data_IF_723713597119
#
_entry.id   IF_723713597119
#
_cell.length_a   1.000
_cell.length_b   1.000
_cell.length_c   1.000
_cell.angle_alpha   90.00
_cell.angle_beta   90.00
_cell.angle_gamma   90.00
#
_symmetry.space_group_name_H-M   'P 1'
#
loop_
_entity.id
_entity.type
_entity.pdbx_description
1 polymer ?
#
# COMPACT_ATOMS: atom_id res chain seq x y z
N UNK A 1 -19.88 17.73 23.23
CA UNK A 1 -18.42 17.85 23.21
C UNK A 1 -17.46 16.41 23.89
N UNK A 2 -18.30 15.49 24.46
CA UNK A 2 -17.72 14.46 24.87
C UNK A 2 -17.62 13.50 23.97
N UNK A 3 -17.56 12.98 23.20
CA UNK A 3 -17.76 12.27 21.86
C UNK A 3 -16.16 12.59 21.43
N UNK A 4 -15.38 13.36 21.14
CA UNK A 4 -14.46 13.81 20.21
C UNK A 4 -13.03 13.86 21.08
N UNK A 5 -13.16 14.01 22.27
CA UNK A 5 -12.31 13.09 23.20
C UNK A 5 -11.84 12.13 23.25
N UNK A 6 -12.62 10.97 23.15
CA UNK A 6 -13.01 9.50 23.64
C UNK A 6 -11.79 9.42 22.11
N UNK A 7 -11.54 9.40 20.86
CA UNK A 7 -11.54 8.95 19.77
C UNK A 7 -9.51 9.82 19.45
N UNK A 8 -9.41 10.67 20.21
CA UNK A 8 -7.78 11.56 19.65
C UNK A 8 -6.56 10.58 19.99
N UNK A 9 -6.43 9.75 20.64
CA UNK A 9 -5.40 8.48 21.38
C UNK A 9 -4.86 7.43 20.29
N UNK A 10 -5.20 7.01 19.35
CA UNK A 10 -5.57 5.66 19.36
C UNK A 10 -4.94 5.19 18.03
N UNK A 11 -4.49 5.85 17.13
CA UNK A 11 -3.70 5.48 15.65
C UNK A 11 -2.42 6.09 15.40
N UNK A 12 -1.69 5.06 16.20
CA UNK A 12 -0.16 4.94 15.55
C UNK A 12 0.01 5.14 13.61
N UNK A 13 0.42 6.06 13.34
CA UNK A 13 0.05 6.38 12.05
C UNK A 13 1.17 5.37 11.17
N UNK A 14 2.54 4.77 11.93
CA UNK A 14 3.60 4.04 10.90
C UNK A 14 3.58 2.48 12.24
N UNK A 15 3.37 1.22 11.81
CA UNK A 15 4.18 0.38 12.75
C UNK A 15 5.43 -0.25 12.51
N UNK A 16 5.88 0.51 13.01
CA UNK A 16 7.96 0.05 12.69
C UNK A 16 7.78 -1.63 12.45
N UNK A 17 6.97 -2.36 13.05
CA UNK A 17 7.62 -3.99 13.07
C UNK A 17 7.00 -4.09 11.45
N UNK A 18 5.79 -3.76 11.15
CA UNK A 18 5.01 -3.50 9.73
C UNK A 18 6.58 -3.65 8.58
N UNK A 19 6.98 -2.53 8.64
CA UNK A 19 8.15 -2.09 8.23
C UNK A 19 8.97 -2.97 8.10
N UNK A 20 9.83 -3.85 9.33
CA UNK A 20 10.62 -4.51 9.25
C UNK A 20 10.30 -5.50 8.85
N UNK A 21 9.00 -6.20 8.95
CA UNK A 21 9.14 -7.36 8.44
C UNK A 21 8.98 -7.95 7.00
N UNK A 22 8.43 -6.51 6.45
CA UNK A 22 8.61 -6.38 4.67
C UNK A 22 10.31 -6.03 4.04
N UNK A 23 10.95 -5.59 4.54
CA UNK A 23 12.54 -5.89 4.52
C UNK A 23 12.80 -6.84 4.75
N UNK A 24 12.83 -7.78 5.67
CA UNK A 24 13.14 -9.44 5.78
C UNK A 24 12.90 -10.30 4.91
N UNK A 25 11.69 -10.02 4.54
CA UNK A 25 10.84 -10.87 3.31
C UNK A 25 11.07 -10.70 2.15
N UNK A 26 11.73 -9.33 1.98
CA UNK A 26 12.37 -8.74 0.76
C UNK A 26 13.88 -9.62 0.35
N UNK A 27 14.54 -9.58 1.52
CA UNK A 27 15.81 -9.92 1.78
C UNK A 27 15.91 -11.00 1.64
N UNK A 28 14.47 -12.22 2.01
CA UNK A 28 15.17 -13.61 2.00
C UNK A 28 14.42 -13.82 0.31
N UNK A 29 13.14 -13.36 0.36
CA UNK A 29 13.16 -13.57 -1.64
C UNK A 29 14.40 -13.86 -2.52
N UNK A 30 15.26 -12.43 -2.05
CA UNK A 30 16.79 -12.17 -3.06
C UNK A 30 17.48 -13.41 -2.71
N UNK A 31 17.66 -13.59 -1.52
CA UNK A 31 18.79 -14.75 -1.20
C UNK A 31 18.28 -15.57 -2.23
N UNK A 32 16.78 -16.40 -1.86
CA UNK A 32 16.26 -17.30 -2.41
C UNK A 32 16.78 -17.29 -4.13
N UNK A 33 16.67 -16.11 -4.62
CA UNK A 33 17.17 -15.59 -6.00
C UNK A 33 18.50 -16.08 -6.53
N UNK A 34 18.93 -15.69 -5.20
CA UNK A 34 20.39 -15.86 -5.65
C UNK A 34 21.24 -17.19 -5.91
N UNK A 35 19.96 -18.01 -4.86
CA UNK A 35 20.63 -19.58 -5.14
C UNK A 35 20.04 -20.41 -5.76
N UNK A 36 19.72 -19.76 -7.54
CA UNK A 36 19.19 -20.67 -8.19
C UNK A 36 20.21 -20.59 -9.52
N UNK A 37 20.11 -21.57 -10.07
CA UNK A 37 20.94 -21.66 -11.26
C UNK A 37 20.85 -20.79 -12.43
N UNK A 38 21.43 -20.31 -13.69
CA UNK A 38 21.56 -18.91 -13.89
C UNK A 38 20.77 -19.12 -15.53
N UNK A 39 20.11 -20.41 -16.28
CA UNK A 39 18.97 -20.38 -17.13
C UNK A 39 17.93 -20.43 -16.33
N UNK A 40 17.79 -20.96 -15.17
CA UNK A 40 16.70 -20.71 -14.66
C UNK A 40 16.44 -19.34 -14.13
N UNK A 41 17.28 -18.61 -14.06
CA UNK A 41 16.98 -17.70 -13.33
C UNK A 41 16.60 -16.16 -14.15
N UNK A 42 17.02 -16.56 -15.41
CA UNK A 42 16.77 -15.62 -16.70
C UNK A 42 15.09 -15.60 -16.77
N UNK A 43 14.54 -17.30 -17.12
CA UNK A 43 13.47 -17.15 -17.76
C UNK A 43 12.37 -17.22 -16.35
N UNK A 44 12.84 -17.07 -15.43
CA UNK A 44 12.20 -16.34 -14.09
C UNK A 44 11.79 -15.64 -13.80
N UNK A 45 13.25 -14.49 -13.87
CA UNK A 45 12.87 -12.91 -13.58
C UNK A 45 12.01 -12.48 -15.10
N UNK A 46 12.45 -12.73 -16.03
CA UNK A 46 11.51 -12.33 -17.24
C UNK A 46 9.49 -12.98 -17.11
N UNK A 47 9.73 -13.62 -15.88
CA UNK A 47 7.64 -13.94 -16.00
C UNK A 47 7.52 -13.23 -14.44
N UNK A 48 8.74 -13.12 -13.83
CA UNK A 48 8.65 -12.81 -12.33
C UNK A 48 8.50 -11.19 -12.31
N UNK A 49 9.10 -10.85 -13.74
CA UNK A 49 8.77 -9.28 -13.54
C UNK A 49 7.47 -8.79 -14.60
N UNK A 50 6.89 -9.78 -15.93
CA UNK A 50 5.05 -9.75 -15.84
C UNK A 50 4.33 -9.81 -14.85
N UNK A 51 4.18 -10.79 -13.71
CA UNK A 51 3.53 -11.37 -13.10
C UNK A 51 3.46 -9.71 -12.08
N UNK A 52 4.84 -9.67 -11.15
CA UNK A 52 4.84 -8.48 -10.64
C UNK A 52 4.41 -7.05 -11.07
N UNK A 53 4.15 -7.10 -12.74
CA UNK A 53 3.96 -6.04 -13.28
C UNK A 53 2.57 -5.98 -13.25
N UNK A 54 1.63 -7.23 -13.10
CA UNK A 54 0.41 -7.06 -13.49
C UNK A 54 -0.02 -6.94 -11.82
N UNK A 55 0.42 -7.86 -11.08
CA UNK A 55 0.20 -7.69 -9.87
C UNK A 55 0.51 -6.03 -8.91
N UNK A 56 1.10 -5.35 -9.93
CA UNK A 56 0.97 -3.59 -9.25
C UNK A 56 0.27 -2.71 -9.98
N UNK A 57 -0.18 -3.59 -10.94
CA UNK A 57 -1.36 -2.86 -11.68
C UNK A 57 -2.53 -2.81 -11.22
N UNK A 58 -2.91 -4.00 -10.66
CA UNK A 58 -4.03 -4.47 -10.03
C UNK A 58 -4.31 -3.95 -8.60
N UNK A 59 -3.32 -3.73 -7.85
CA UNK A 59 -3.22 -3.95 -6.56
C UNK A 59 -3.52 -2.08 -6.99
N UNK A 60 -2.78 -1.40 -7.51
CA UNK A 60 -3.04 0.15 -7.76
C UNK A 60 -4.36 0.41 -7.82
N UNK A 61 -4.74 -0.23 -8.76
CA UNK A 61 -6.49 -0.09 -9.29
C UNK A 61 -7.43 -0.44 -7.96
N UNK A 62 -6.91 -1.23 -7.03
CA UNK A 62 -7.25 -1.66 -5.77
C UNK A 62 -7.32 -0.90 -4.95
N UNK A 63 -5.93 -0.20 -4.91
CA UNK A 63 -5.96 1.57 -4.28
C UNK A 63 -6.78 2.47 -4.03
N UNK A 64 -6.85 2.70 -5.79
CA UNK A 64 -7.67 3.80 -6.38
C UNK A 64 -9.05 3.28 -5.79
N UNK A 65 -9.56 2.00 -6.29
CA UNK A 65 -11.16 1.84 -5.81
C UNK A 65 -11.15 1.95 -4.26
N UNK A 66 -10.71 1.65 -3.66
CA UNK A 66 -10.35 1.65 -2.27
C UNK A 66 -10.82 2.80 -1.69
N UNK A 67 -10.21 3.83 -2.49
CA UNK A 67 -10.08 5.48 -1.84
C UNK A 67 -11.39 5.73 -2.55
N UNK A 68 -11.83 5.63 -3.52
CA UNK A 68 -13.41 6.00 -4.15
C UNK A 68 -14.33 5.52 -3.34
N UNK A 69 -14.17 4.56 -3.15
CA UNK A 69 -15.17 3.85 -2.37
C UNK A 69 -15.55 4.90 -0.74
N UNK A 70 -14.04 4.77 0.19
CA UNK A 70 -14.07 6.18 1.33
C UNK A 70 -14.43 7.14 0.82
N UNK A 71 -14.22 8.46 -0.30
CA UNK A 71 -14.81 9.23 -0.87
C UNK A 71 -16.37 9.34 -0.99
N UNK A 72 -16.83 8.36 -1.32
CA UNK A 72 -18.09 7.71 -1.65
C UNK A 72 -18.67 7.56 0.01
N UNK A 73 -18.61 7.45 0.77
CA UNK A 73 -18.72 7.32 2.41
C UNK A 73 -19.11 8.29 3.24
N UNK A 74 -18.36 9.49 2.30
CA UNK A 74 -18.07 10.71 2.76
C UNK A 74 -19.17 11.33 3.07
N UNK A 75 -20.40 12.28 4.29
CA UNK A 75 -21.00 12.98 4.25
C UNK A 75 -20.57 13.98 4.62
N UNK A 76 -21.59 15.47 4.25
CA UNK A 76 -20.99 16.68 4.90
C UNK A 76 -20.74 16.31 6.57
N UNK A 77 -21.52 15.66 7.28
CA UNK A 77 -21.31 15.60 9.25
C UNK A 77 -20.38 15.09 9.49
N UNK A 78 -20.02 13.63 8.71
CA UNK A 78 -19.08 12.59 8.68
C UNK A 78 -17.77 13.76 8.40
N UNK A 79 -17.70 14.34 7.10
CA UNK A 79 -16.49 14.80 6.93
C UNK A 79 -15.93 15.30 7.99
N UNK A 80 -16.81 16.43 8.94
CA UNK A 80 -16.41 17.66 9.73
C UNK A 80 -15.89 16.91 10.85
N UNK A 81 -16.60 15.78 11.10
CA UNK A 81 -15.93 14.64 12.14
C UNK A 81 -14.77 14.36 12.23
N UNK A 82 -14.54 13.92 10.72
CA UNK A 82 -12.67 13.43 10.47
C UNK A 82 -11.93 14.33 10.46
N UNK A 83 -12.30 15.57 10.08
CA UNK A 83 -11.35 16.77 10.19
C UNK A 83 -10.59 17.26 11.65
N UNK A 84 -12.09 17.28 12.32
CA UNK A 84 -12.23 17.14 14.13
C UNK A 84 -10.91 16.28 14.50
N UNK A 85 -11.63 15.50 14.39
CA UNK A 85 -10.26 14.01 14.83
C UNK A 85 -9.06 13.62 14.06
N UNK A 86 -8.74 14.93 13.17
CA UNK A 86 -7.36 14.06 12.32
C UNK A 86 -7.44 13.27 11.38
N UNK A 87 -8.59 12.04 12.12
CA UNK A 87 -8.36 10.66 11.22
C UNK A 87 -8.87 10.86 9.94
N UNK A 88 -8.21 11.90 8.94
CA UNK A 88 -8.30 11.77 7.64
C UNK A 88 -7.61 11.25 7.31
N UNK A 89 -5.71 12.16 8.18
CA UNK A 89 -4.38 11.88 7.58
C UNK A 89 -4.33 10.61 7.95
N UNK A 90 -4.86 9.47 8.67
CA UNK A 90 -4.06 8.13 8.98
C UNK A 90 -4.88 7.31 7.73
N UNK A 91 -5.60 8.09 6.89
CA UNK A 91 -6.05 7.38 5.48
C UNK A 91 -5.68 7.67 4.61
N UNK A 92 -5.32 9.26 4.35
CA UNK A 92 -4.83 10.22 3.30
C UNK A 92 -3.18 9.79 2.89
N UNK A 93 -2.87 9.79 4.17
CA UNK A 93 -0.93 9.48 4.08
C UNK A 93 -0.78 8.22 3.64
N UNK A 94 -1.10 6.65 3.91
CA UNK A 94 -1.19 5.30 3.50
C UNK A 94 -1.69 5.23 2.09
N UNK A 95 -2.59 6.17 1.64
CA UNK A 95 -3.22 6.28 0.46
C UNK A 95 -2.00 6.50 -0.30
N UNK A 96 -1.94 7.75 -0.19
CA UNK A 96 -0.95 8.47 -1.21
C UNK A 96 0.76 7.93 -1.38
N UNK A 97 1.27 7.10 -0.07
CA UNK A 97 2.57 6.12 -0.20
C UNK A 97 2.07 4.99 -1.32
N UNK A 98 1.08 4.30 -1.00
CA UNK A 98 0.85 3.35 -1.50
C UNK A 98 0.57 3.46 -3.11
N UNK A 99 -0.13 4.92 -3.72
CA UNK A 99 -0.27 5.05 -4.58
C UNK A 99 1.07 5.61 -5.66
N UNK A 100 1.80 6.37 -4.94
CA UNK A 100 3.13 6.88 -5.67
C UNK A 100 4.02 5.16 -5.63
N UNK A 101 4.10 3.80 -4.85
CA UNK A 101 5.28 3.03 -4.70
C UNK A 101 4.90 2.35 -5.44
N UNK A 102 3.41 2.01 -6.12
CA UNK A 102 3.04 1.39 -6.89
C UNK A 102 3.36 1.58 -8.18
N UNK A 103 3.24 3.03 -8.33
CA UNK A 103 3.39 4.12 -9.80
C UNK A 103 5.17 3.67 -9.96
N UNK A 104 5.60 3.90 -8.92
CA UNK A 104 7.23 4.01 -9.18
C UNK A 104 7.30 2.49 -9.70
N UNK A 105 6.75 1.50 -9.02
CA UNK A 105 6.80 -0.11 -9.47
C UNK A 105 6.55 0.09 -10.81
N UNK A 106 5.44 0.37 -11.05
CA UNK A 106 5.15 0.42 -13.03
C UNK A 106 6.19 0.99 -13.10
N UNK A 107 6.57 1.77 -13.61
CA UNK A 107 7.60 2.61 -14.45
C UNK A 107 8.91 2.15 -14.25
N UNK A 108 9.46 1.54 -12.90
CA UNK A 108 10.70 0.95 -13.06
C UNK A 108 10.29 -0.40 -13.43
N UNK A 109 9.34 -0.90 -13.44
CA UNK A 109 9.42 -2.46 -14.29
C UNK A 109 9.69 -2.17 -16.06
N UNK A 110 8.37 -1.15 -16.08
CA UNK A 110 7.97 -0.92 -17.75
C UNK A 110 9.55 0.12 -18.63
N UNK A 111 10.69 0.32 -17.47
CA UNK A 111 11.62 0.73 -18.13
C UNK A 111 12.39 -0.10 -18.32
N UNK A 112 12.48 -1.39 -17.27
CA UNK A 112 13.74 -2.15 -17.07
C UNK A 112 13.70 -3.24 -18.02
N UNK A 113 11.89 -3.40 -18.67
CA UNK A 113 11.51 -4.38 -19.82
C UNK A 113 12.04 -3.68 -21.34
N UNK A 114 12.37 -2.51 -21.48
CA UNK A 114 13.09 -1.46 -22.05
C UNK A 114 14.19 -1.64 -22.81
N UNK A 115 15.19 -1.38 -21.37
CA UNK A 115 16.12 -1.70 -21.44
C UNK A 115 16.52 -3.09 -21.25
N UNK A 116 16.24 -4.46 -20.99
CA UNK A 116 16.62 -5.68 -21.02
C UNK A 116 16.79 -5.83 -22.77
N UNK A 117 15.52 -5.74 -23.10
CA UNK A 117 15.19 -5.91 -24.57
C UNK A 117 15.90 -4.85 -25.32
N UNK A 118 16.84 -4.12 -24.72
CA UNK A 118 17.36 -3.00 -25.90
C UNK A 118 18.65 -3.47 -26.16
N UNK A 119 19.32 -3.88 -24.42
CA UNK A 119 21.02 -3.77 -24.30
C UNK A 119 21.68 -4.70 -24.00
N UNK A 120 20.58 -6.05 -23.90
CA UNK A 120 21.26 -7.36 -23.57
C UNK A 120 22.06 -7.17 -22.30
N UNK A 121 21.49 -6.80 -21.20
CA UNK A 121 22.24 -5.98 -19.67
C UNK A 121 23.25 -7.64 -19.13
N UNK A 122 24.41 -7.62 -18.67
CA UNK A 122 24.89 -8.67 -17.82
C UNK A 122 24.13 -9.01 -17.12
N UNK A 123 23.75 -10.66 -16.61
CA UNK A 123 22.67 -10.30 -15.29
C UNK A 123 23.23 -10.23 -14.05
N UNK A 124 24.52 -9.95 -13.34
CA UNK A 124 24.80 -9.26 -12.27
C UNK A 124 24.14 -7.74 -12.40
N UNK A 125 23.94 -7.16 -13.07
CA UNK A 125 23.32 -5.69 -13.16
C UNK A 125 22.13 -5.98 -13.51
N UNK A 126 21.39 -7.09 -13.85
CA UNK A 126 19.65 -7.36 -14.12
C UNK A 126 19.60 -7.10 -12.27
N UNK A 127 20.43 -8.44 -11.66
CA UNK A 127 19.63 -8.60 -10.20
C UNK A 127 20.04 -7.58 -9.16
N UNK A 128 21.08 -6.67 -9.57
CA UNK A 128 21.27 -5.14 -8.84
C UNK A 128 19.63 -4.33 -9.27
N UNK A 129 19.64 -4.36 -10.53
CA UNK A 129 18.12 -3.68 -10.67
C UNK A 129 17.16 -4.03 -10.05
N UNK A 130 17.01 -5.36 -10.15
CA UNK A 130 15.82 -5.66 -9.83
C UNK A 130 15.80 -5.74 -7.73
N UNK A 131 16.75 -5.24 -6.93
CA UNK A 131 16.74 -5.71 -5.76
C UNK A 131 15.65 -3.67 -5.59
N UNK A 132 16.04 -2.93 -6.19
CA UNK A 132 15.29 -1.95 -5.50
C UNK A 132 13.79 -2.04 -5.84
N UNK A 133 13.31 -3.00 -6.82
CA UNK A 133 11.84 -3.35 -6.99
C UNK A 133 11.35 -3.93 -6.16
N UNK A 134 11.97 -5.45 -5.74
CA UNK A 134 11.45 -5.94 -4.49
C UNK A 134 11.36 -5.32 -3.10
N UNK A 135 12.02 -4.18 -3.04
CA UNK A 135 11.72 -3.37 -1.43
C UNK A 135 10.60 -2.70 -1.78
N UNK A 136 10.41 -2.02 -2.66
CA UNK A 136 9.21 -1.23 -2.76
C UNK A 136 8.34 -2.18 -3.23
N UNK A 137 8.35 -3.46 -3.61
CA UNK A 137 7.20 -4.30 -3.71
C UNK A 137 6.80 -3.90 -2.28
N UNK A 138 7.37 -4.67 -1.49
CA UNK A 138 7.19 -5.25 -0.21
C UNK A 138 6.90 -3.68 0.61
N UNK A 139 6.87 -2.67 0.58
CA UNK A 139 6.45 -1.14 1.09
C UNK A 139 5.00 -1.08 0.85
N UNK A 140 4.87 -1.50 -0.61
CA UNK A 140 3.72 -1.05 -1.22
C UNK A 140 2.66 -2.17 -0.56
N UNK A 141 2.94 -3.52 -0.45
CA UNK A 141 1.98 -3.77 0.07
C UNK A 141 1.52 -3.69 1.12
N UNK A 142 2.75 -3.27 2.19
CA UNK A 142 2.24 -2.91 3.20
C UNK A 142 1.41 -1.84 4.02
N UNK A 143 1.63 -0.82 2.98
CA UNK A 143 1.01 0.83 2.92
C UNK A 143 -0.60 0.01 2.34
N UNK A 144 -0.55 -0.88 1.41
CA UNK A 144 -1.50 -1.31 0.92
C UNK A 144 -2.81 -1.72 1.94
N UNK A 145 -2.03 -2.38 2.98
CA UNK A 145 -2.99 -3.15 3.37
C UNK A 145 -3.39 -2.20 5.28
N UNK A 146 -2.35 -1.45 5.20
CA UNK A 146 -2.37 -0.53 6.45
C UNK A 146 -3.76 0.50 5.70
N UNK A 147 -3.71 0.63 4.75
CA UNK A 147 -4.68 2.10 3.87
C UNK A 147 -5.99 0.61 3.84
N UNK A 148 -6.07 -0.35 4.08
CA UNK A 148 -7.28 -1.23 3.90
C UNK A 148 -7.93 -1.35 5.27
N UNK A 149 -6.69 -1.43 6.23
CA UNK A 149 -7.08 -1.17 7.68
C UNK A 149 -7.84 -0.19 8.18
N UNK A 150 -7.31 1.29 7.90
CA UNK A 150 -7.72 2.56 7.96
C UNK A 150 -9.08 2.72 7.60
N UNK A 151 -9.79 2.32 6.08
CA UNK A 151 -10.79 1.98 5.81
C UNK A 151 -11.60 1.54 6.82
N UNK A 152 -11.58 0.48 6.78
CA UNK A 152 -12.05 -0.76 7.97
C UNK A 152 -12.78 0.34 9.23
N UNK A 153 -11.25 0.90 9.91
CA UNK A 153 -11.61 1.63 11.52
C UNK A 153 -12.38 2.59 11.08
N UNK A 154 -12.39 3.71 9.39
CA UNK A 154 -13.45 4.90 9.21
C UNK A 154 -14.70 3.97 9.01
N UNK A 155 -14.95 3.07 8.06
CA UNK A 155 -16.45 2.55 8.35
C UNK A 155 -16.84 2.05 9.40
N UNK A 156 -16.02 1.60 11.10
CA UNK A 156 -16.73 1.24 12.25
C UNK A 156 -16.97 2.60 12.81
N UNK A 157 -15.96 3.82 12.75
CA UNK A 157 -16.28 5.29 13.43
C UNK A 157 -17.33 5.94 12.74
N UNK A 158 -17.64 5.56 11.23
CA UNK A 158 -18.93 6.01 10.72
C UNK A 158 -20.44 5.52 11.27
N UNK A 159 -20.35 4.02 11.71
CA UNK A 159 -21.12 3.47 12.48
C UNK A 159 -21.52 4.01 13.91
N UNK A 160 -20.85 3.72 14.68
CA UNK A 160 -20.20 4.19 15.90
C UNK A 160 -20.81 5.93 16.30
N UNK A 161 -20.64 6.73 15.19
CA UNK A 161 -20.90 8.43 15.08
C UNK A 161 -22.34 8.58 14.33
N UNK A 162 -23.09 7.96 13.94
CA UNK A 162 -24.22 7.75 13.34
C UNK A 162 -25.30 6.93 14.86
N UNK A 163 -24.59 6.23 15.34
CA UNK A 163 -25.39 5.53 16.26
C UNK A 163 -25.96 6.55 17.88
N UNK A 164 -24.74 6.87 18.29
CA UNK A 164 -24.63 8.20 18.77
C UNK A 164 -25.53 9.29 18.71
N UNK A 165 -25.40 9.77 17.48
CA UNK A 165 -26.44 10.54 16.78
C UNK A 165 -27.70 10.69 17.57
N UNK A 166 -28.06 9.24 16.61
CA UNK A 166 -29.23 8.78 16.44
C UNK A 166 -30.06 8.42 18.14
N UNK A 167 -29.13 8.01 19.12
CA UNK A 167 -29.51 7.99 20.12
C UNK A 167 -29.55 9.44 21.20
N UNK A 168 -29.11 10.61 20.65
CA UNK A 168 -29.27 11.84 21.17
C UNK A 168 -30.12 12.23 20.82
N UNK A 169 -30.92 12.27 19.81
CA UNK A 169 -32.19 12.57 19.37
C UNK A 169 -33.57 12.00 19.45
N UNK A 170 -32.99 11.26 20.74
CA UNK A 170 -34.51 10.66 20.92
C UNK A 170 -34.60 10.89 22.64
N UNK A 171 -33.82 11.80 22.84
CA UNK A 171 -33.72 12.55 24.55
C UNK A 171 -33.36 13.96 24.36
#
# INVERSE_FOLDING_TARGET
>A
MTVYKKYKNETEIFRLWEWLTSIIVALMVLFILSQCELHLVEQVLLRLGDWLLNAAIMILSITIASFAVFAAMLDNEFSVFLVKTDTYIGLSFPFWLAAIIWSIIIGINGFFLLIVSALQLPHEIEIILSFPVIIFFCLGICFTLSMVGSIFTIGHYRAKFYKAKNEQEKH
#
